data_IF_364717088664
#
_entry.id   IF_364717088664
#
_cell.length_a   1.000
_cell.length_b   1.000
_cell.length_c   1.000
_cell.angle_alpha   90.00
_cell.angle_beta   90.00
_cell.angle_gamma   90.00
#
_symmetry.space_group_name_H-M   'P 1'
#
loop_
_entity.id
_entity.type
_entity.pdbx_description
1 polymer ?
#
# COMPACT_ATOMS: atom_id res chain seq x y z
N UNK A 1 64.62 -20.95 8.21
CA UNK A 1 64.04 -20.61 9.15
C UNK A 1 62.34 -20.57 8.97
N UNK A 2 61.78 -20.87 8.82
CA UNK A 2 60.48 -21.45 8.22
C UNK A 2 58.81 -20.82 8.89
N UNK A 3 58.51 -20.33 9.04
CA UNK A 3 57.31 -19.59 9.40
C UNK A 3 55.84 -20.23 8.93
N UNK A 4 55.30 -21.30 9.10
CA UNK A 4 53.73 -21.79 8.97
C UNK A 4 52.74 -20.80 9.43
N UNK A 5 52.47 -19.77 7.94
CA UNK A 5 51.37 -19.22 8.78
C UNK A 5 49.81 -19.45 8.17
N UNK A 6 49.22 -19.66 9.72
CA UNK A 6 47.73 -20.24 9.74
C UNK A 6 46.65 -20.25 8.11
N UNK A 7 46.21 -21.39 7.90
CA UNK A 7 45.16 -21.05 7.85
C UNK A 7 43.91 -20.64 8.13
N UNK A 8 43.01 -19.80 7.57
CA UNK A 8 41.74 -19.14 8.45
C UNK A 8 40.59 -20.03 8.53
N UNK A 9 40.49 -20.70 9.87
CA UNK A 9 39.22 -21.47 10.62
C UNK A 9 38.15 -21.40 9.32
N UNK A 10 37.21 -22.25 8.96
CA UNK A 10 36.01 -22.83 8.61
C UNK A 10 35.27 -22.37 9.47
N UNK A 11 34.39 -20.97 9.58
CA UNK A 11 33.31 -20.40 10.14
C UNK A 11 32.00 -21.48 9.85
N UNK A 12 32.37 -22.50 11.35
CA UNK A 12 30.36 -23.52 11.02
C UNK A 12 29.58 -22.62 10.85
N UNK A 13 28.68 -22.50 10.00
CA UNK A 13 27.47 -22.45 9.90
C UNK A 13 26.54 -22.70 10.19
N UNK A 14 26.26 -21.72 11.48
CA UNK A 14 24.95 -22.61 12.34
C UNK A 14 23.87 -23.27 11.59
N UNK A 15 23.82 -24.71 11.80
CA UNK A 15 22.64 -25.39 11.09
C UNK A 15 21.53 -25.20 12.30
N UNK A 16 20.58 -24.71 12.10
CA UNK A 16 19.58 -23.91 13.22
C UNK A 16 18.97 -25.32 12.91
N UNK A 17 19.15 -26.65 13.80
CA UNK A 17 18.34 -27.96 13.76
C UNK A 17 16.32 -27.01 14.51
N UNK A 18 15.52 -27.63 13.02
CA UNK A 18 14.28 -28.27 14.23
C UNK A 18 13.76 -27.37 14.81
N UNK A 19 13.29 -26.13 14.76
CA UNK A 19 12.19 -25.19 15.46
C UNK A 19 11.41 -24.79 14.02
N UNK A 20 9.73 -25.58 13.95
CA UNK A 20 8.90 -25.45 13.42
C UNK A 20 8.74 -23.75 13.48
N UNK A 21 8.91 -22.85 12.27
CA UNK A 21 9.09 -21.61 12.54
C UNK A 21 7.62 -21.64 12.27
N UNK A 22 7.30 -20.46 13.57
CA UNK A 22 6.01 -20.47 13.32
C UNK A 22 5.22 -19.58 12.85
N UNK A 23 3.90 -19.09 12.49
CA UNK A 23 3.26 -18.32 11.68
C UNK A 23 3.30 -17.00 12.06
N UNK A 24 3.88 -16.73 13.01
CA UNK A 24 4.26 -15.46 13.54
C UNK A 24 5.72 -15.15 13.05
N UNK A 25 6.41 -15.77 12.63
CA UNK A 25 8.23 -15.83 12.33
C UNK A 25 7.63 -15.64 10.91
N UNK A 26 7.24 -16.26 10.53
CA UNK A 26 6.81 -16.50 8.62
C UNK A 26 5.95 -15.57 8.49
N UNK A 27 5.24 -14.50 9.20
CA UNK A 27 4.82 -13.06 8.80
C UNK A 27 5.41 -12.38 8.68
N UNK A 28 6.93 -12.37 9.86
CA UNK A 28 7.32 -11.52 10.62
C UNK A 28 8.93 -11.28 9.25
N UNK A 29 8.74 -12.59 8.53
CA UNK A 29 9.85 -12.72 7.31
C UNK A 29 9.13 -11.56 6.12
N UNK A 30 8.10 -12.26 6.05
CA UNK A 30 7.27 -11.63 4.79
C UNK A 30 7.56 -10.47 4.76
N UNK A 31 6.93 -9.46 6.30
CA UNK A 31 7.00 -8.11 6.15
C UNK A 31 8.57 -7.47 6.03
N UNK A 32 9.48 -8.03 7.01
CA UNK A 32 10.74 -7.73 6.66
C UNK A 32 10.74 -7.80 4.95
N UNK A 33 10.85 -8.78 4.58
CA UNK A 33 11.31 -8.57 2.57
C UNK A 33 11.11 -7.85 2.22
N UNK A 34 9.42 -7.76 2.24
CA UNK A 34 8.23 -6.39 1.71
C UNK A 34 9.16 -5.03 1.72
N UNK A 35 9.83 -4.67 3.00
CA UNK A 35 9.94 -3.63 3.50
C UNK A 35 11.59 -3.51 2.98
N UNK A 36 12.33 -4.59 3.24
CA UNK A 36 13.44 -4.43 2.05
C UNK A 36 13.21 -4.12 0.87
N UNK A 37 12.36 -4.63 -0.05
CA UNK A 37 11.87 -4.42 -1.43
C UNK A 37 11.83 -2.89 -1.83
N UNK A 38 10.89 -2.31 -0.79
CA UNK A 38 10.38 -0.96 -0.62
C UNK A 38 11.60 -0.31 -0.69
N UNK A 39 11.96 -0.56 0.84
CA UNK A 39 13.37 0.38 0.82
C UNK A 39 14.32 0.61 -0.59
N UNK A 40 14.52 -0.92 -1.44
CA UNK A 40 15.59 -1.06 -2.40
C UNK A 40 14.99 0.10 -3.60
N UNK A 41 13.68 -0.16 -3.68
CA UNK A 41 13.07 0.86 -4.77
C UNK A 41 12.89 2.33 -4.45
N UNK A 42 12.76 2.74 -3.59
CA UNK A 42 12.61 3.73 -2.99
C UNK A 42 14.34 4.72 -3.29
N UNK A 43 15.60 3.93 -2.97
CA UNK A 43 16.57 4.10 -3.49
C UNK A 43 16.96 4.13 -4.52
N UNK A 44 16.57 3.45 -5.16
CA UNK A 44 16.78 2.99 -7.18
C UNK A 44 15.83 4.32 -7.60
N UNK A 45 14.55 4.64 -7.36
CA UNK A 45 14.13 5.79 -8.15
C UNK A 45 14.84 7.34 -7.40
N UNK A 46 15.48 7.48 -6.12
CA UNK A 46 16.62 8.63 -5.69
C UNK A 46 17.60 8.67 -6.85
N UNK A 47 18.34 7.00 -6.76
CA UNK A 47 19.09 7.25 -7.78
C UNK A 47 19.14 7.60 -9.30
N UNK A 48 17.90 7.36 -9.97
CA UNK A 48 17.53 7.99 -11.21
C UNK A 48 17.03 8.81 -11.09
N UNK A 49 16.36 9.66 -9.94
CA UNK A 49 15.94 11.30 -10.27
C UNK A 49 17.00 11.86 -10.01
N UNK A 50 18.16 11.38 -9.67
CA UNK A 50 19.24 12.74 -9.28
C UNK A 50 20.58 12.35 -10.76
N UNK A 51 20.37 11.26 -11.28
CA UNK A 51 21.44 10.78 -12.42
C UNK A 51 20.77 11.04 -13.85
N UNK A 52 19.71 10.87 -14.32
CA UNK A 52 19.15 11.04 -15.37
C UNK A 52 18.27 12.16 -15.49
N UNK A 53 18.17 12.95 -14.69
CA UNK A 53 17.23 14.16 -14.68
C UNK A 53 16.09 13.71 -14.95
N UNK A 54 15.15 15.22 -15.46
CA UNK A 54 13.68 15.35 -15.52
C UNK A 54 13.21 14.93 -17.29
N UNK A 55 14.45 14.41 -18.29
CA UNK A 55 14.15 14.52 -19.40
C UNK A 55 13.56 13.37 -20.05
N UNK A 56 12.67 13.07 -21.15
CA UNK A 56 12.63 11.99 -21.62
C UNK A 56 12.93 10.57 -21.21
N UNK A 57 14.38 10.26 -21.76
CA UNK A 57 15.14 9.33 -20.88
C UNK A 57 15.32 9.03 -19.14
N UNK A 58 14.98 10.19 -18.74
CA UNK A 58 15.03 9.85 -17.52
C UNK A 58 13.25 9.49 -16.92
N UNK A 59 12.21 10.03 -17.16
CA UNK A 59 10.75 9.26 -17.78
C UNK A 59 10.91 7.80 -17.26
N UNK A 60 11.64 7.43 -19.05
CA UNK A 60 11.57 6.04 -19.08
C UNK A 60 12.03 5.46 -18.43
N UNK A 61 13.27 5.73 -17.56
CA UNK A 61 13.87 4.59 -16.52
C UNK A 61 12.89 4.66 -15.52
N UNK A 62 12.51 5.70 -14.86
CA UNK A 62 11.28 5.54 -13.91
C UNK A 62 10.73 4.86 -13.95
N UNK A 63 9.89 4.62 -15.27
CA UNK A 63 8.88 4.17 -15.66
C UNK A 63 9.03 2.35 -16.00
N UNK A 64 10.21 2.44 -15.96
CA UNK A 64 10.64 1.06 -15.99
C UNK A 64 11.15 0.43 -14.60
N UNK A 65 11.66 1.52 -14.19
CA UNK A 65 11.84 0.96 -12.36
C UNK A 65 10.78 0.41 -11.76
N UNK A 66 10.12 1.22 -11.94
CA UNK A 66 8.04 1.08 -11.59
C UNK A 66 7.88 -0.05 -11.73
N UNK A 67 7.82 -0.41 -13.37
CA UNK A 67 6.99 -1.74 -13.69
C UNK A 67 7.86 -3.05 -13.07
N UNK A 68 9.77 -3.18 -12.64
CA UNK A 68 10.02 -3.95 -12.14
C UNK A 68 10.31 -4.10 -11.08
N UNK A 69 9.58 -3.17 -9.83
CA UNK A 69 9.37 -2.69 -8.62
C UNK A 69 7.99 -3.72 -8.60
N UNK A 70 6.88 -3.79 -9.62
CA UNK A 70 5.47 -3.83 -9.67
C UNK A 70 5.67 -5.57 -9.79
N UNK A 71 6.42 -5.89 -10.92
CA UNK A 71 6.69 -7.25 -10.90
C UNK A 71 7.35 -7.87 -9.88
N UNK A 72 8.00 -7.41 -9.27
CA UNK A 72 9.31 -7.79 -8.17
C UNK A 72 8.54 -8.41 -7.19
N UNK A 73 7.41 -7.57 -6.71
CA UNK A 73 6.64 -7.15 -5.69
C UNK A 73 5.88 -8.16 -5.70
N UNK A 74 4.80 -8.12 -7.26
CA UNK A 74 3.99 -9.38 -7.56
C UNK A 74 4.31 -10.76 -7.18
N UNK A 75 5.26 -11.31 -7.71
CA UNK A 75 6.46 -12.58 -7.63
C UNK A 75 7.03 -12.78 -5.87
N UNK A 76 6.98 -12.07 -5.10
CA UNK A 76 7.00 -12.13 -3.62
C UNK A 76 5.77 -12.03 -3.32
N UNK A 77 4.90 -11.29 -3.11
CA UNK A 77 3.49 -11.76 -2.88
C UNK A 77 2.85 -13.00 -3.00
N UNK A 78 3.21 -13.42 -4.08
CA UNK A 78 2.73 -14.67 -4.62
C UNK A 78 3.37 -16.23 -4.09
N UNK A 79 4.49 -15.60 -3.95
CA UNK A 79 5.51 -16.89 -3.09
C UNK A 79 5.03 -16.35 -1.34
N UNK A 80 4.87 -15.58 -1.19
CA UNK A 80 4.40 -15.37 0.76
C UNK A 80 2.75 -16.14 0.56
N UNK A 81 1.94 -16.01 -0.10
CA UNK A 81 0.78 -16.66 -0.39
C UNK A 81 0.64 -18.35 -0.98
N UNK A 82 1.48 -18.75 -1.09
CA UNK A 82 1.78 -20.29 -2.08
C UNK A 82 2.57 -21.08 -0.32
N UNK A 83 3.88 -20.33 0.44
CA UNK A 83 3.92 -20.65 1.50
C UNK A 83 2.77 -20.40 2.84
N UNK A 84 2.43 -19.59 2.75
CA UNK A 84 0.96 -19.72 3.91
C UNK A 84 -0.29 -20.87 3.65
N UNK A 85 -0.35 -20.71 2.67
CA UNK A 85 -1.41 -22.22 1.74
C UNK A 85 -0.72 -22.76 1.95
N UNK A 86 0.26 -23.38 1.63
CA UNK A 86 1.07 -24.79 1.63
C UNK A 86 1.14 -24.78 3.77
N UNK A 87 1.50 -24.33 4.65
CA UNK A 87 1.45 -24.06 5.73
C UNK A 87 0.27 -24.49 6.41
N UNK A 88 -0.94 -23.71 5.81
CA UNK A 88 -2.38 -24.23 6.19
C UNK A 88 -2.72 -25.42 5.62
N UNK A 89 -2.44 -25.87 4.79
CA UNK A 89 -3.05 -27.27 4.19
C UNK A 89 -2.25 -28.51 4.98
N UNK A 90 -0.76 -28.14 5.68
CA UNK A 90 -0.29 -29.08 6.78
C UNK A 90 -0.94 -28.83 7.78
N UNK A 91 -1.13 -27.77 8.61
CA UNK A 91 -2.08 -27.68 9.49
C UNK A 91 -3.14 -28.48 9.73
N UNK A 92 -4.19 -28.31 8.45
CA UNK A 92 -5.18 -28.99 8.58
C UNK A 92 -5.10 -30.97 8.39
N UNK A 93 -4.13 -30.90 7.44
CA UNK A 93 -3.93 -32.50 7.43
C UNK A 93 -3.38 -32.71 8.77
N UNK A 94 -2.32 -32.06 9.65
CA UNK A 94 -2.12 -32.63 10.75
C UNK A 94 -3.41 -32.74 12.00
N UNK A 95 -4.30 -31.83 11.84
CA UNK A 95 -5.54 -32.08 12.68
C UNK A 95 -5.82 -33.31 12.53
N UNK A 96 -6.43 -33.83 11.10
CA UNK A 96 -7.13 -35.04 10.65
C UNK A 96 -6.84 -36.23 11.25
N UNK A 97 -5.12 -36.65 10.91
CA UNK A 97 -4.25 -37.61 11.83
C UNK A 97 -4.36 -37.55 13.15
N UNK A 98 -4.49 -35.84 13.90
CA UNK A 98 -4.76 -36.41 15.41
C UNK A 98 -6.25 -36.54 15.96
N UNK A 99 -7.77 -36.34 14.93
CA UNK A 99 -8.48 -37.20 15.30
C UNK A 99 -8.67 -38.95 15.20
N UNK A 100 -7.60 -39.62 14.64
CA UNK A 100 -7.19 -41.20 14.31
C UNK A 100 -6.52 -41.63 15.22
N UNK A 101 -6.08 -41.16 16.33
CA UNK A 101 -5.21 -41.58 17.21
C UNK A 101 -5.74 -41.18 18.63
N UNK A 102 -7.00 -40.50 18.62
CA UNK A 102 -7.85 -40.37 19.51
C UNK A 102 -9.32 -41.32 19.51
N UNK A 103 -9.02 -42.54 18.99
CA UNK A 103 -10.02 -43.83 19.34
C UNK A 103 -9.40 -44.63 19.97
N UNK A 104 -8.74 -44.88 20.92
CA UNK A 104 -8.85 -45.63 22.48
C UNK A 104 -8.05 -45.30 23.59
N UNK A 105 -8.55 -44.70 24.21
CA UNK A 105 -9.08 -44.09 25.67
C UNK A 105 -10.29 -43.27 25.77
N UNK A 106 -11.82 -43.22 26.38
CA UNK A 106 -11.96 -42.43 27.07
C UNK A 106 -13.99 -42.92 27.39
N UNK A 107 -14.06 -43.98 27.54
CA UNK A 107 -15.14 -44.40 28.15
C UNK A 107 -16.04 -42.93 29.11
N UNK A 108 -17.63 -43.16 28.33
CA UNK A 108 -18.42 -42.37 28.94
C UNK A 108 -18.80 -41.43 29.76
N UNK A 109 -19.63 -40.31 29.02
CA UNK A 109 -20.73 -39.51 29.94
C UNK A 109 -21.20 -38.85 29.15
N UNK A 110 -22.72 -39.17 28.88
CA UNK A 110 -23.19 -38.89 28.10
C UNK A 110 -23.84 -37.27 28.60
N UNK A 111 -24.85 -36.88 27.28
CA UNK A 111 -25.35 -34.93 27.73
C UNK A 111 -24.85 -34.18 27.18
N UNK A 112 -25.18 -33.80 25.60
CA UNK A 112 -25.75 -32.77 25.05
C UNK A 112 -26.10 -33.24 23.35
N UNK A 113 -27.17 -34.01 23.23
CA UNK A 113 -28.12 -33.39 21.91
C UNK A 113 -28.86 -32.30 22.32
N UNK A 114 -28.61 -31.33 21.35
CA UNK A 114 -29.55 -30.65 20.55
C UNK A 114 -29.27 -29.55 19.64
N UNK A 115 -29.80 -29.86 18.36
CA UNK A 115 -29.39 -28.63 17.22
C UNK A 115 -28.53 -28.68 16.41
N UNK A 116 -28.26 -29.69 15.74
CA UNK A 116 -28.17 -30.27 14.36
C UNK A 116 -29.20 -30.11 13.56
N UNK A 117 -29.70 -28.95 13.14
CA UNK A 117 -30.47 -29.01 11.80
C UNK A 117 -29.46 -28.52 10.69
N UNK A 118 -29.83 -29.80 9.94
CA UNK A 118 -28.90 -30.00 8.64
C UNK A 118 -30.32 -29.06 7.84
N UNK A 119 -29.49 -28.40 6.88
CA UNK A 119 -29.70 -28.29 5.41
C UNK A 119 -28.89 -28.76 4.76
N UNK A 120 -29.59 -29.87 4.13
CA UNK A 120 -28.99 -30.39 2.91
C UNK A 120 -28.08 -29.76 2.06
N UNK A 121 -26.94 -29.36 2.15
CA UNK A 121 -25.83 -29.32 0.36
C UNK A 121 -25.77 -30.26 0.06
N UNK A 122 -26.82 -30.76 -0.88
CA UNK A 122 -26.21 -31.74 -2.65
C UNK A 122 -25.14 -31.15 -2.76
N UNK A 123 -24.02 -32.12 -2.50
CA UNK A 123 -23.00 -32.20 -3.22
C UNK A 123 -23.63 -32.56 -4.87
N UNK A 124 -23.62 -31.12 -5.98
CA UNK A 124 -23.84 -31.20 -7.03
C UNK A 124 -22.36 -31.69 -7.86
N UNK A 125 -22.45 -33.07 -7.88
CA UNK A 125 -22.29 -33.67 -8.83
C UNK A 125 -22.23 -32.88 -10.43
N UNK A 126 -21.10 -33.24 -11.25
CA UNK A 126 -20.41 -32.51 -12.10
C UNK A 126 -21.90 -32.52 -13.40
N UNK A 127 -22.71 -31.63 -13.45
CA UNK A 127 -23.39 -31.74 -14.83
C UNK A 127 -22.63 -30.31 -15.09
N UNK A 128 -21.84 -30.75 -16.51
CA UNK A 128 -21.68 -29.94 -17.44
C UNK A 128 -22.11 -29.01 -18.07
N UNK A 129 -21.73 -27.53 -17.06
CA UNK A 129 -22.19 -26.08 -16.82
C UNK A 129 -21.74 -25.89 -18.53
N UNK A 130 -22.56 -25.06 -19.25
CA UNK A 130 -21.81 -24.55 -20.49
C UNK A 130 -20.98 -22.98 -20.39
N UNK A 131 -20.04 -23.11 -21.17
CA UNK A 131 -19.03 -22.18 -20.97
C UNK A 131 -19.97 -20.59 -20.62
N UNK A 132 -21.03 -20.52 -21.33
CA UNK A 132 -21.62 -19.48 -20.90
C UNK A 132 -22.04 -18.85 -19.51
N UNK A 133 -22.37 -19.56 -18.93
CA UNK A 133 -22.77 -19.39 -17.31
C UNK A 133 -21.75 -19.03 -16.08
N UNK A 134 -20.34 -19.79 -16.76
CA UNK A 134 -18.89 -19.05 -16.13
C UNK A 134 -18.92 -18.01 -16.64
N UNK A 135 -19.19 -17.24 -17.33
CA UNK A 135 -18.57 -15.87 -18.42
C UNK A 135 -19.62 -15.33 -18.11
N UNK A 136 -21.39 -15.47 -17.47
CA UNK A 136 -22.13 -14.78 -16.93
C UNK A 136 -22.03 -14.12 -15.29
N UNK A 137 -21.65 -15.21 -14.62
CA UNK A 137 -21.03 -15.32 -13.24
C UNK A 137 -20.02 -14.31 -13.30
N UNK A 138 -18.93 -14.85 -13.97
CA UNK A 138 -17.91 -13.37 -13.92
C UNK A 138 -17.73 -12.11 -14.19
N UNK A 139 -19.17 -11.35 -14.96
CA UNK A 139 -19.67 -10.28 -15.93
C UNK A 139 -20.50 -9.66 -14.31
N UNK A 140 -21.19 -10.67 -14.10
CA UNK A 140 -22.13 -10.11 -12.52
C UNK A 140 -20.88 -9.84 -11.32
N UNK A 141 -19.60 -10.49 -11.15
CA UNK A 141 -18.98 -10.18 -9.68
C UNK A 141 -17.86 -9.09 -9.84
N UNK A 142 -17.88 -8.56 -11.46
CA UNK A 142 -17.17 -7.74 -12.04
C UNK A 142 -17.42 -6.22 -11.53
N UNK A 143 -19.52 -6.45 -12.43
CA UNK A 143 -20.30 -5.48 -11.68
C UNK A 143 -20.30 -4.86 -10.64
N UNK A 144 -20.10 -6.03 -9.44
CA UNK A 144 -20.72 -5.86 -8.20
C UNK A 144 -19.37 -5.20 -7.39
N UNK A 145 -17.60 -5.21 -7.88
CA UNK A 145 -16.66 -4.78 -7.79
C UNK A 145 -16.60 -3.31 -8.13
N UNK A 146 -16.86 -2.96 -9.03
CA UNK A 146 -16.74 -1.74 -9.62
C UNK A 146 -17.64 -0.95 -8.90
N UNK A 147 -18.70 -1.26 -8.41
CA UNK A 147 -19.78 -0.40 -7.80
C UNK A 147 -19.63 -0.21 -6.14
N UNK A 148 -18.98 -1.75 -5.73
CA UNK A 148 -17.98 -0.93 -4.46
C UNK A 148 -17.09 -0.90 -4.36
N UNK A 149 -16.23 -0.27 -6.08
CA UNK A 149 -14.76 0.77 -5.42
C UNK A 149 -15.46 2.36 -5.52
N UNK A 150 -16.41 2.50 -6.59
CA UNK A 150 -17.22 3.64 -6.53
C UNK A 150 -17.72 3.98 -5.40
N UNK A 151 -18.83 3.07 -4.80
CA UNK A 151 -18.99 3.15 -3.30
C UNK A 151 -18.42 3.77 -2.35
N UNK A 152 -17.02 3.70 -2.63
CA UNK A 152 -15.60 2.93 -1.25
C UNK A 152 -14.87 4.71 -1.74
N UNK A 153 -14.95 4.82 -2.52
CA UNK A 153 -14.19 6.20 -3.14
C UNK A 153 -15.20 7.34 -3.20
N UNK A 154 -16.27 7.35 -3.02
CA UNK A 154 -17.23 8.29 -2.48
C UNK A 154 -17.61 8.59 -1.51
N UNK A 155 -17.27 7.47 -0.37
CA UNK A 155 -17.20 6.98 0.99
C UNK A 155 -16.32 7.79 1.53
N UNK A 156 -15.01 7.70 0.83
CA UNK A 156 -13.35 8.55 1.51
C UNK A 156 -13.54 9.47 1.46
N UNK A 157 -14.44 10.21 0.39
CA UNK A 157 -14.43 11.61 -0.53
C UNK A 157 -15.16 12.07 0.75
N UNK A 158 -16.22 11.44 1.01
CA UNK A 158 -17.41 12.27 1.43
C UNK A 158 -16.72 12.50 3.46
N UNK A 159 -15.67 11.29 3.78
CA UNK A 159 -15.22 11.05 4.57
C UNK A 159 -14.33 12.75 4.85
N UNK A 160 -13.32 12.12 4.13
CA UNK A 160 -12.11 13.80 3.94
C UNK A 160 -13.10 15.41 4.13
N UNK A 161 -14.31 15.31 2.98
CA UNK A 161 -14.85 16.40 3.21
C UNK A 161 -15.56 16.82 4.57
N UNK A 162 -16.03 15.92 4.85
CA UNK A 162 -16.07 16.00 6.45
C UNK A 162 -14.90 16.40 7.59
N UNK A 163 -14.28 15.30 7.70
CA UNK A 163 -13.03 16.18 8.19
C UNK A 163 -12.60 17.66 8.11
N UNK A 164 -12.24 17.55 6.39
CA UNK A 164 -12.19 19.30 6.55
C UNK A 164 -13.19 20.49 7.08
N UNK A 165 -14.46 20.13 6.87
CA UNK A 165 -15.61 20.81 7.48
C UNK A 165 -15.32 20.84 8.85
N UNK A 166 -15.13 19.66 9.65
CA UNK A 166 -14.73 19.61 11.15
C UNK A 166 -13.73 20.35 11.29
N UNK A 167 -12.40 20.35 10.69
CA UNK A 167 -11.28 20.94 11.05
C UNK A 167 -10.84 22.50 11.43
N UNK A 168 -12.32 23.38 11.39
CA UNK A 168 -12.30 25.01 11.57
C UNK A 168 -11.43 25.57 10.37
N UNK A 169 -11.30 26.75 10.54
CA UNK A 169 -10.52 27.84 9.69
C UNK A 169 -9.16 26.93 9.48
N UNK A 170 -8.56 27.28 8.19
CA UNK A 170 -6.81 26.76 7.88
C UNK A 170 -6.08 27.46 8.47
N UNK A 171 -4.86 26.87 9.26
CA UNK A 171 -3.83 28.63 9.60
C UNK A 171 -3.77 29.88 9.00
N UNK A 172 -3.74 29.25 7.65
CA UNK A 172 -3.52 30.32 6.48
C UNK A 172 -4.59 31.05 6.31
N UNK A 173 -5.96 30.92 6.34
CA UNK A 173 -7.00 31.62 7.02
C UNK A 173 -6.99 32.32 8.78
N UNK A 174 -6.35 31.83 9.25
CA UNK A 174 -5.99 32.69 10.12
C UNK A 174 -5.02 34.03 9.75
N UNK A 175 -3.72 33.58 9.25
CA UNK A 175 -2.53 34.41 9.34
C UNK A 175 -3.43 35.96 8.55
N UNK A 176 -4.18 35.24 7.34
CA UNK A 176 -4.26 36.27 6.33
C UNK A 176 -5.60 37.27 7.31
N UNK A 177 -6.31 36.79 7.98
CA UNK A 177 -7.61 37.52 8.54
C UNK A 177 -6.81 38.40 9.76
N UNK A 178 -5.45 37.98 10.35
CA UNK A 178 -4.64 38.75 11.24
C UNK A 178 -4.07 39.52 10.38
N UNK A 179 -3.51 39.44 9.36
CA UNK A 179 -2.66 40.50 8.18
C UNK A 179 -3.49 41.63 7.72
N UNK A 180 -5.30 41.14 7.31
CA UNK A 180 -6.06 41.95 7.35
C UNK A 180 -6.67 43.13 8.23
N UNK A 181 -6.62 42.44 9.47
CA UNK A 181 -7.25 43.08 10.20
C UNK A 181 -6.10 44.36 10.93
N UNK A 182 -4.80 43.43 10.88
CA UNK A 182 -3.75 44.89 11.51
C UNK A 182 -3.23 45.63 10.62
N UNK A 183 -3.45 45.42 9.33
CA UNK A 183 -3.06 46.83 8.10
C UNK A 183 -4.23 47.83 7.83
N UNK A 184 -5.30 48.14 8.27
CA UNK A 184 -6.45 48.81 7.88
C UNK A 184 -7.04 48.72 6.50
N UNK A 185 -6.26 47.51 5.59
CA UNK A 185 -6.67 47.45 4.45
C UNK A 185 -8.42 48.08 4.06
N UNK A 186 -9.13 47.99 5.01
CA UNK A 186 -10.37 48.06 4.91
C UNK A 186 -10.82 49.74 4.81
N UNK A 187 -9.48 50.53 5.57
CA UNK A 187 -10.08 51.81 5.54
C UNK A 187 -9.25 52.25 3.70
N UNK A 188 -8.54 51.83 3.19
CA UNK A 188 -7.57 51.66 2.11
C UNK A 188 -8.54 51.39 0.72
N UNK A 189 -9.60 50.91 0.75
CA UNK A 189 -9.94 49.67 -0.67
C UNK A 189 -9.06 48.65 -0.72
N UNK A 190 -8.04 48.86 0.39
CA UNK A 190 -6.99 47.63 -0.44
C UNK A 190 -7.35 45.91 0.31
N UNK A 191 -7.10 45.12 -1.19
CA UNK A 191 -7.62 43.50 -0.72
C UNK A 191 -6.00 43.13 -1.39
N UNK A 192 -5.99 41.55 -0.22
CA UNK A 192 -4.91 41.06 -0.66
C UNK A 192 -5.27 39.68 -1.63
N UNK A 193 -4.62 39.83 -2.41
CA UNK A 193 -4.24 38.93 -3.94
C UNK A 193 -3.75 38.02 -3.42
N UNK A 194 -3.86 36.67 -3.54
CA UNK A 194 -2.97 35.91 -3.70
C UNK A 194 -1.90 35.62 -4.98
N UNK A 195 -0.55 35.51 -4.75
CA UNK A 195 0.06 35.32 -5.57
C UNK A 195 1.21 33.84 -5.45
N UNK A 196 0.91 32.58 -6.96
CA UNK A 196 1.87 31.30 -6.75
C UNK A 196 2.74 31.66 -5.81
N UNK A 197 3.35 30.47 -4.84
CA UNK A 197 4.53 30.41 -3.98
C UNK A 197 5.59 29.88 -5.07
N UNK A 198 6.29 30.62 -5.34
CA UNK A 198 6.90 30.42 -6.50
C UNK A 198 8.61 30.91 -6.00
N UNK A 199 9.76 30.53 -6.74
CA UNK A 199 10.73 31.78 -6.40
C UNK A 199 10.99 33.64 -7.57
N UNK A 200 9.71 33.15 -8.13
CA UNK A 200 9.42 34.55 -8.68
C UNK A 200 7.96 35.08 -7.99
N UNK A 201 7.70 34.99 -6.89
CA UNK A 201 6.41 35.61 -6.52
C UNK A 201 6.46 37.01 -6.34
N UNK A 202 7.53 37.79 -5.64
CA UNK A 202 7.84 38.87 -6.21
C UNK A 202 7.40 39.45 -7.09
N UNK A 203 8.34 39.27 -8.12
CA UNK A 203 8.22 39.75 -9.64
C UNK A 203 6.40 39.67 -9.93
N UNK A 204 6.15 38.87 -9.69
CA UNK A 204 4.37 38.58 -10.09
C UNK A 204 3.78 39.45 -9.55
N UNK A 205 3.97 39.53 -8.11
CA UNK A 205 3.54 40.85 -7.11
C UNK A 205 3.57 41.96 -7.81
N UNK A 206 4.42 42.59 -8.03
CA UNK A 206 4.77 43.52 -8.77
C UNK A 206 4.37 44.06 -9.96
N UNK A 207 4.20 42.52 -11.35
CA UNK A 207 3.77 42.74 -12.01
C UNK A 207 2.04 42.94 -12.23
N UNK A 208 1.40 42.32 -11.15
CA UNK A 208 -0.07 42.46 -10.94
C UNK A 208 0.05 44.44 -10.45
N UNK A 209 0.67 44.89 -9.79
CA UNK A 209 0.63 45.95 -9.37
C UNK A 209 0.54 47.21 -10.20
N UNK A 210 1.30 46.80 -11.36
CA UNK A 210 2.04 47.54 -12.28
C UNK A 210 0.93 47.50 -13.64
N UNK A 211 0.08 46.52 -13.62
CA UNK A 211 -1.08 46.51 -14.71
C UNK A 211 -0.17 45.07 -16.15
N UNK A 212 0.95 44.57 -15.74
CA UNK A 212 1.77 43.74 -16.56
C UNK A 212 0.96 42.10 -16.81
N UNK A 213 0.43 41.90 -15.45
CA UNK A 213 -0.31 40.76 -14.88
C UNK A 213 1.08 39.37 -14.80
N UNK A 214 -0.26 38.99 -14.22
CA UNK A 214 0.71 37.77 -13.74
C UNK A 214 1.81 36.34 -14.23
N UNK A 215 1.95 36.72 -15.33
CA UNK A 215 2.71 36.50 -16.27
C UNK A 215 4.06 37.18 -16.76
N UNK A 216 4.16 38.35 -16.64
CA UNK A 216 5.15 39.56 -17.05
C UNK A 216 6.33 39.50 -16.53
N UNK A 217 6.28 38.59 -15.27
CA UNK A 217 7.55 38.75 -14.29
C UNK A 217 8.97 38.50 -15.13
N UNK A 218 9.46 37.78 -16.17
CA UNK A 218 10.19 38.10 -16.75
C UNK A 218 10.43 39.42 -17.36
N UNK A 219 9.67 39.91 -18.08
CA UNK A 219 9.66 41.49 -18.28
C UNK A 219 10.40 42.09 -17.38
N UNK A 220 10.13 42.57 -16.22
CA UNK A 220 9.93 42.98 -14.96
C UNK A 220 11.07 42.58 -14.21
N UNK A 221 12.14 41.22 -14.50
CA UNK A 221 13.24 40.77 -13.46
C UNK A 221 14.22 41.57 -14.58
N UNK A 222 14.64 41.89 -15.97
CA UNK A 222 15.28 42.33 -16.50
C UNK A 222 15.56 43.72 -16.40
#
# INVERSE_FOLDING_TARGET
MSEPNALPALAAGAVNDGEDETSSDMASRHKKELRGLEMQHRSSLKKISKTAGKGKKGKELLVRAENEYGRTRAELEARHFAERSLKLALKAEADVLSVVDREVSFSTTEKNLDNFKASSDAIPLSTTRSGEDVIARRRSKNKKKKQDRRIAEKKRDESIAAEIASAGPSFREIETEAIVRLNDFNGRSLTIREVGSDGHCLFRAVGLTTGHGEGAYGRIRE
#
